data_IF_538791728798
#
_entry.id   IF_538791728798
#
_cell.length_a   1.000
_cell.length_b   1.000
_cell.length_c   1.000
_cell.angle_alpha   90.00
_cell.angle_beta   90.00
_cell.angle_gamma   90.00
#
_symmetry.space_group_name_H-M   'P 1'
#
loop_
_entity.id
_entity.type
_entity.pdbx_description
1 polymer ?
#
# COMPACT_ATOMS: atom_id res chain seq x y z
N UNK A 1 -13.39 54.63 12.40
CA UNK A 1 -12.79 53.82 12.17
C UNK A 1 -13.37 52.27 11.84
N UNK A 2 -13.53 52.10 10.70
CA UNK A 2 -13.15 50.69 9.80
C UNK A 2 -11.65 50.21 9.31
N UNK A 3 -11.08 50.65 9.18
CA UNK A 3 -9.91 50.00 7.99
C UNK A 3 -9.20 49.60 9.16
N UNK A 4 -8.84 49.50 10.20
CA UNK A 4 -7.86 48.09 10.96
C UNK A 4 -8.40 47.05 11.00
N UNK A 5 -9.52 46.53 10.57
CA UNK A 5 -9.24 45.31 10.84
C UNK A 5 -9.26 44.49 9.68
N UNK A 6 -9.41 45.10 8.61
CA UNK A 6 -9.27 44.74 6.91
C UNK A 6 -8.27 43.09 6.71
N UNK A 7 -6.71 43.58 7.23
CA UNK A 7 -5.93 42.64 7.28
C UNK A 7 -6.43 41.17 7.83
N UNK A 8 -6.53 41.45 9.20
CA UNK A 8 -7.39 40.54 10.06
C UNK A 8 -8.42 39.60 8.95
N UNK A 9 -9.28 40.12 8.68
CA UNK A 9 -10.60 39.35 7.84
C UNK A 9 -9.79 39.04 6.59
N UNK A 10 -9.06 39.59 5.61
CA UNK A 10 -7.92 38.90 5.13
C UNK A 10 -7.64 37.14 5.39
N UNK A 11 -6.87 37.37 6.38
CA UNK A 11 -6.20 36.65 7.12
C UNK A 11 -7.22 35.28 7.30
N UNK A 12 -8.27 35.52 7.97
CA UNK A 12 -8.85 34.72 8.15
C UNK A 12 -9.45 34.07 7.29
N UNK A 13 -10.11 34.71 5.83
CA UNK A 13 -10.51 34.21 4.70
C UNK A 13 -9.41 33.30 4.37
N UNK A 14 -8.44 33.54 4.50
CA UNK A 14 -7.10 32.72 4.25
C UNK A 14 -7.06 32.05 4.42
N UNK A 15 -6.63 31.87 5.79
CA UNK A 15 -6.88 30.38 6.94
C UNK A 15 -7.74 29.55 6.41
N UNK A 16 -8.95 30.05 6.40
CA UNK A 16 -10.30 29.40 6.43
C UNK A 16 -9.93 28.58 4.77
N UNK A 17 -9.91 29.08 4.03
CA UNK A 17 -9.22 28.02 2.75
C UNK A 17 -8.29 27.57 2.74
N UNK A 18 -7.22 27.49 3.33
CA UNK A 18 -5.71 27.10 4.40
C UNK A 18 -6.47 25.69 4.55
N UNK A 19 -7.77 25.76 5.66
CA UNK A 19 -8.08 24.76 6.77
C UNK A 19 -8.66 23.46 5.90
N UNK A 20 -9.94 24.27 4.51
CA UNK A 20 -10.40 23.42 4.01
C UNK A 20 -10.06 22.32 2.66
N UNK A 21 -8.66 23.09 2.68
CA UNK A 21 -7.84 22.38 1.41
C UNK A 21 -6.91 21.17 2.18
N UNK A 22 -6.16 21.48 3.47
CA UNK A 22 -5.99 20.60 4.79
C UNK A 22 -6.53 19.72 4.71
N UNK A 23 -7.73 19.88 4.93
CA UNK A 23 -9.11 18.65 5.32
C UNK A 23 -9.33 17.74 3.93
N UNK A 24 -9.46 18.56 3.25
CA UNK A 24 -9.49 18.00 1.79
C UNK A 24 -8.76 16.65 1.78
N UNK A 25 -6.40 17.28 1.55
CA UNK A 25 -5.94 16.48 1.39
C UNK A 25 -5.34 15.43 2.36
N UNK A 26 -6.03 15.45 3.87
CA UNK A 26 -6.11 14.55 4.94
C UNK A 26 -7.17 13.24 4.59
N UNK A 27 -8.17 13.40 3.79
CA UNK A 27 -9.27 12.41 3.39
C UNK A 27 -8.58 12.17 2.41
N UNK A 28 -7.81 13.03 1.42
CA UNK A 28 -7.14 11.78 0.28
C UNK A 28 -6.00 11.27 0.75
N UNK A 29 -5.21 11.34 1.90
CA UNK A 29 -4.06 10.69 1.94
C UNK A 29 -4.64 9.46 3.12
N UNK A 30 -5.67 8.91 3.87
CA UNK A 30 -5.96 8.11 4.40
C UNK A 30 -7.24 7.07 3.66
N UNK A 31 -7.57 7.83 2.59
CA UNK A 31 -8.29 6.51 1.39
C UNK A 31 -6.82 6.44 0.27
N UNK A 32 -5.70 7.55 -0.27
CA UNK A 32 -4.52 6.42 -0.40
C UNK A 32 -4.11 5.49 0.68
N UNK A 33 -4.19 5.45 1.69
CA UNK A 33 -3.59 4.54 2.75
C UNK A 33 -4.22 3.10 2.34
N UNK A 34 -5.48 3.82 2.97
CA UNK A 34 -6.52 2.52 2.67
C UNK A 34 -6.79 1.62 1.68
N UNK A 35 -6.91 2.31 0.37
CA UNK A 35 -6.20 1.31 -1.05
C UNK A 35 -5.27 0.53 -1.20
N UNK A 36 -3.70 0.85 -0.89
CA UNK A 36 -2.48 0.85 -0.87
C UNK A 36 -3.01 -0.95 0.33
N UNK A 37 -3.77 -0.74 1.25
CA UNK A 37 -3.32 -1.66 2.53
C UNK A 37 -4.37 -3.05 1.52
N UNK A 38 -5.76 -2.50 1.24
CA UNK A 38 -6.74 -3.46 0.74
C UNK A 38 -5.67 -4.11 -0.51
N UNK A 39 -4.87 -3.48 -1.78
CA UNK A 39 -4.01 -4.57 -2.57
C UNK A 39 -3.04 -4.87 -1.96
N UNK A 40 -2.42 -4.63 -0.80
CA UNK A 40 -0.93 -5.64 -0.20
C UNK A 40 -1.21 -6.81 -0.03
N UNK A 41 -0.56 -7.37 -0.35
CA UNK A 41 -0.61 -9.04 -0.17
C UNK A 41 -0.62 -9.16 1.39
N UNK A 42 -1.65 -10.06 2.35
CA UNK A 42 -1.71 -10.54 3.66
C UNK A 42 -0.40 -11.11 3.91
N UNK A 43 0.99 -10.22 4.93
CA UNK A 43 2.42 -11.75 5.42
C UNK A 43 1.87 -12.94 5.81
N UNK A 44 0.38 -13.45 6.08
CA UNK A 44 0.57 -14.98 6.48
C UNK A 44 0.68 -15.58 5.25
N UNK A 45 -0.03 -14.95 3.89
CA UNK A 45 0.17 -15.47 2.94
C UNK A 45 1.11 -15.96 2.29
N UNK A 46 1.75 -14.98 2.11
CA UNK A 46 3.50 -14.49 1.66
C UNK A 46 3.90 -15.99 2.50
N UNK A 47 4.07 -16.00 4.25
CA UNK A 47 4.84 -17.05 4.87
C UNK A 47 3.89 -18.47 4.44
N UNK A 48 3.09 -18.55 3.95
CA UNK A 48 2.52 -19.72 3.85
C UNK A 48 3.24 -20.12 2.15
N UNK A 49 2.87 -19.54 1.11
CA UNK A 49 4.11 -19.28 0.08
C UNK A 49 5.14 -20.15 0.33
N UNK A 50 5.80 -19.60 1.39
CA UNK A 50 7.35 -19.56 1.41
C UNK A 50 7.80 -20.92 2.56
N UNK A 51 6.65 -21.37 3.75
CA UNK A 51 6.65 -22.91 4.12
C UNK A 51 6.45 -23.98 3.10
N UNK A 52 5.24 -23.75 2.16
CA UNK A 52 4.86 -24.23 0.83
C UNK A 52 6.29 -24.65 0.02
N UNK A 53 7.22 -23.62 -0.40
CA UNK A 53 8.57 -24.21 -0.99
C UNK A 53 9.34 -24.51 -0.36
N UNK A 54 9.55 -24.50 0.87
CA UNK A 54 10.37 -24.66 2.01
C UNK A 54 10.28 -26.63 1.95
N UNK A 55 8.71 -27.01 1.87
CA UNK A 55 8.21 -28.30 1.90
C UNK A 55 8.63 -29.25 0.97
N UNK A 56 8.19 -28.27 -0.52
CA UNK A 56 8.25 -29.48 -1.79
C UNK A 56 9.92 -29.54 -2.09
N UNK A 57 10.85 -28.34 -1.60
CA UNK A 57 12.54 -28.56 -1.47
C UNK A 57 12.78 -29.84 -1.18
N UNK A 58 12.68 -29.94 0.75
CA UNK A 58 12.75 -30.74 1.75
C UNK A 58 12.55 -31.97 1.04
N UNK A 59 11.58 -32.14 0.01
CA UNK A 59 10.65 -33.49 -0.59
C UNK A 59 11.03 -34.03 -2.24
N UNK A 60 12.19 -32.65 -2.88
CA UNK A 60 12.58 -33.12 -4.12
C UNK A 60 13.58 -33.67 -4.25
N UNK A 61 14.00 -35.42 -3.53
CA UNK A 61 14.75 -36.06 -3.43
C UNK A 61 15.05 -36.79 -4.76
N UNK A 62 14.09 -37.10 -5.96
CA UNK A 62 14.08 -37.61 -7.10
C UNK A 62 14.07 -36.25 -7.97
N UNK A 63 14.09 -35.25 -7.62
CA UNK A 63 13.87 -34.12 -9.00
C UNK A 63 12.03 -33.93 -9.42
N UNK A 64 11.31 -34.60 -8.76
CA UNK A 64 10.26 -34.78 -9.31
C UNK A 64 9.27 -33.32 -9.17
N UNK A 65 9.10 -32.58 -7.63
CA UNK A 65 8.55 -31.65 -7.32
C UNK A 65 9.32 -30.27 -8.24
N UNK A 66 10.35 -30.41 -8.90
CA UNK A 66 10.89 -29.18 -9.73
C UNK A 66 9.99 -28.36 -10.34
N UNK A 67 8.71 -29.03 -10.91
CA UNK A 67 7.66 -27.98 -11.70
C UNK A 67 6.56 -27.55 -10.81
N UNK A 68 6.43 -27.98 -9.27
CA UNK A 68 5.81 -27.71 -8.47
C UNK A 68 6.52 -26.47 -7.72
N UNK A 69 8.10 -26.33 -7.41
CA UNK A 69 8.56 -25.44 -6.92
C UNK A 69 9.27 -24.58 -8.04
N UNK A 70 9.15 -24.51 -9.06
CA UNK A 70 8.62 -23.42 -10.13
C UNK A 70 7.67 -22.47 -10.03
N UNK A 71 6.43 -23.40 -9.93
CA UNK A 71 4.73 -22.59 -9.89
C UNK A 71 4.77 -22.27 -8.82
N UNK A 72 5.43 -22.55 -7.16
CA UNK A 72 5.25 -21.55 -5.84
C UNK A 72 5.92 -20.24 -6.43
N UNK A 73 7.51 -20.26 -6.99
CA UNK A 73 8.55 -18.93 -7.05
C UNK A 73 7.83 -18.05 -8.14
N UNK A 74 6.98 -18.64 -8.88
CA UNK A 74 6.10 -17.65 -9.68
C UNK A 74 4.92 -17.33 -8.90
N UNK A 75 4.25 -17.64 -8.56
CA UNK A 75 3.51 -17.08 -7.15
C UNK A 75 4.09 -16.24 -5.97
N UNK A 76 4.80 -16.62 -5.95
CA UNK A 76 5.99 -15.46 -5.17
C UNK A 76 6.03 -14.05 -5.46
N UNK A 77 6.02 -14.17 -7.51
CA UNK A 77 6.72 -12.97 -8.02
C UNK A 77 6.08 -12.56 -8.42
N UNK A 78 4.37 -12.75 -8.14
CA UNK A 78 2.98 -12.45 -8.82
C UNK A 78 2.68 -11.41 -7.58
N UNK A 79 2.99 -11.96 -6.38
CA UNK A 79 2.64 -11.66 -5.02
C UNK A 79 3.56 -10.10 -5.00
N UNK A 80 4.72 -10.27 -5.31
CA UNK A 80 5.75 -9.21 -5.20
C UNK A 80 5.43 -8.15 -6.50
N UNK A 81 5.27 -8.73 -7.57
CA UNK A 81 4.54 -7.44 -8.30
C UNK A 81 3.35 -6.66 -7.96
N UNK A 82 2.82 -7.67 -7.44
CA UNK A 82 0.89 -6.70 -6.89
C UNK A 82 1.47 -5.70 -5.60
N UNK A 83 2.24 -6.35 -4.85
CA UNK A 83 2.76 -5.30 -3.15
C UNK A 83 3.35 -4.09 -4.20
N UNK A 84 4.51 -4.38 -5.01
CA UNK A 84 5.39 -3.24 -5.87
C UNK A 84 4.14 -2.03 -6.60
N UNK A 85 2.80 -3.11 -6.95
CA UNK A 85 1.95 -2.03 -7.42
C UNK A 85 1.43 -1.24 -6.50
N UNK A 86 0.84 -2.21 -5.55
CA UNK A 86 0.37 -1.01 -4.62
C UNK A 86 1.22 0.15 -3.60
N UNK A 87 2.63 -0.03 -3.97
CA UNK A 87 3.12 0.63 -3.26
C UNK A 87 3.16 2.08 -4.18
N UNK A 88 3.38 1.92 -5.54
CA UNK A 88 3.32 3.27 -6.78
C UNK A 88 1.88 4.05 -7.05
N UNK A 89 1.12 3.17 -6.62
CA UNK A 89 -0.48 4.11 -6.89
C UNK A 89 -0.77 5.22 -5.62
#
# INVERSE_FOLDING_TARGET
MAPAAGPYLAWMRATATGCEQAATQAVAAATAYDSVFAMTVPPPVIAANRAELAALVATNIFGQNTPGIAAIEAHYSEMWAQDAAAMYS
#
